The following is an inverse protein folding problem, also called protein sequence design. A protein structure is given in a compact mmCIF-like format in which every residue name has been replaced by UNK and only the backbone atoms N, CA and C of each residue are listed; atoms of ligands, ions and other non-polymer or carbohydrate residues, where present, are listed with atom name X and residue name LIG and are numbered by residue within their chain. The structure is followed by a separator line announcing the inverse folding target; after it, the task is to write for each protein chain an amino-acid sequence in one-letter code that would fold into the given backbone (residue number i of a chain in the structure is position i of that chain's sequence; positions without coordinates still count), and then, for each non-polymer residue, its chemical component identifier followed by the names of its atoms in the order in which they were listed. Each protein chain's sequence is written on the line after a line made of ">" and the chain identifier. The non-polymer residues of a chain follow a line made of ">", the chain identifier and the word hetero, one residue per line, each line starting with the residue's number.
data_IF_797385983364
#
_entry.id   IF_797385983364
#
_cell.length_a   1.000
_cell.length_b   1.000
_cell.length_c   1.000
_cell.angle_alpha   90.00
_cell.angle_beta   90.00
_cell.angle_gamma   90.00
#
_symmetry.space_group_name_H-M   'P 1'
#
loop_
_entity.id
_entity.type
_entity.pdbx_description
1 polymer ?
#
# COMPACT_ATOMS: atom_id res chain seq x y z
N UNK A 1 0.82 -9.07 13.19
CA UNK A 1 2.34 -8.53 13.76
C UNK A 1 1.75 -6.95 13.64
N UNK A 2 1.56 -5.76 14.33
CA UNK A 2 1.56 -4.72 14.38
C UNK A 2 2.94 -4.03 13.90
N UNK A 3 2.99 -3.28 12.63
CA UNK A 3 4.29 -2.33 12.59
C UNK A 3 3.39 -0.84 11.78
N UNK A 4 3.93 -0.09 12.21
CA UNK A 4 3.91 1.11 11.85
C UNK A 4 4.57 1.73 10.57
N UNK A 5 4.67 2.64 9.42
CA UNK A 5 5.34 2.95 8.53
C UNK A 5 7.12 3.39 8.88
N UNK A 6 6.92 4.25 9.79
CA UNK A 6 7.76 4.89 10.85
C UNK A 6 8.94 3.44 10.89
N UNK A 7 8.22 2.20 11.20
CA UNK A 7 9.13 0.96 11.41
C UNK A 7 10.09 0.01 10.33
N UNK A 8 9.24 0.06 8.85
CA UNK A 8 9.26 -0.12 7.92
C UNK A 8 10.58 0.72 7.09
N UNK A 9 10.85 2.11 6.81
CA UNK A 9 11.47 3.07 6.47
C UNK A 9 12.97 3.10 7.42
N UNK A 10 12.69 2.90 8.72
CA UNK A 10 14.24 3.25 9.49
C UNK A 10 14.39 1.89 9.35
N UNK A 11 14.06 0.70 9.16
CA UNK A 11 14.81 -0.72 8.60
C UNK A 11 14.75 -1.34 9.78
N UNK A 12 14.48 -0.91 10.84
CA UNK A 12 13.90 -1.81 12.28
C UNK A 12 12.80 -3.29 11.58
N UNK A 13 12.33 -3.22 10.56
CA UNK A 13 11.66 -4.05 10.62
C UNK A 13 11.93 -4.82 8.97
N UNK A 14 11.88 -5.94 8.13
CA UNK A 14 11.85 -6.25 7.07
C UNK A 14 10.59 -5.99 6.50
N UNK A 15 10.77 -5.11 5.27
CA UNK A 15 9.51 -4.93 4.26
C UNK A 15 8.90 -6.52 3.87
N UNK A 16 7.68 -6.59 3.80
CA UNK A 16 7.07 -7.89 3.48
C UNK A 16 6.49 -7.62 1.96
N UNK A 17 6.76 -8.29 1.38
CA UNK A 17 5.90 -8.52 -0.27
C UNK A 17 4.42 -8.45 -0.06
N UNK A 18 3.78 -7.46 -0.98
CA UNK A 18 2.60 -6.82 -1.03
C UNK A 18 1.62 -8.31 -1.17
N UNK A 19 2.48 -9.39 -1.71
CA UNK A 19 1.52 -10.54 -1.87
C UNK A 19 1.26 -11.12 -0.63
N UNK A 20 2.35 -11.25 0.75
CA UNK A 20 1.89 -11.76 1.87
C UNK A 20 0.62 -10.71 2.52
N UNK A 21 0.17 -9.49 2.13
CA UNK A 21 -0.90 -9.04 2.44
C UNK A 21 -2.22 -9.77 1.69
N UNK A 22 -2.29 -10.27 0.70
CA UNK A 22 -3.35 -11.23 0.61
C UNK A 22 -3.59 -12.68 1.63
N UNK A 23 -3.01 -13.18 2.07
CA UNK A 23 -2.62 -13.83 2.63
C UNK A 23 -3.30 -13.28 4.28
N UNK A 24 -2.84 -11.81 5.20
CA UNK A 24 -3.25 -12.04 6.27
C UNK A 24 -4.01 -11.09 6.74
N UNK A 25 -4.35 -10.29 5.07
CA UNK A 25 -5.37 -9.09 5.27
C UNK A 25 -5.98 -8.83 3.82
N UNK A 26 -7.10 -10.10 3.17
CA UNK A 26 -7.53 -10.64 2.07
C UNK A 26 -8.36 -9.25 1.79
N UNK A 27 -9.64 -8.73 2.55
CA UNK A 27 -10.08 -7.68 2.51
C UNK A 27 -9.81 -6.57 1.83
N UNK A 28 -8.55 -6.07 2.83
CA UNK A 28 -7.71 -5.31 3.00
C UNK A 28 -7.25 -4.91 1.59
N UNK A 29 -6.25 -6.14 1.19
CA UNK A 29 -6.12 -6.21 -0.64
C UNK A 29 -6.77 -5.94 -1.39
N UNK A 30 -7.98 -6.77 -1.30
CA UNK A 30 -9.24 -6.54 -2.20
C UNK A 30 -9.34 -4.66 -2.14
N UNK A 31 -9.50 -4.29 -1.53
CA UNK A 31 -9.98 -2.93 -1.09
C UNK A 31 -8.55 -1.94 -1.93
N UNK A 32 -7.20 -2.69 -1.77
CA UNK A 32 -6.54 -1.77 -2.24
C UNK A 32 -5.62 -2.36 -3.89
N UNK A 33 -6.79 -3.27 -4.49
CA UNK A 33 -6.27 -3.40 -6.19
C UNK A 33 -7.36 -2.44 -6.38
N UNK A 34 -8.21 -2.15 -5.81
CA UNK A 34 -9.87 -1.33 -6.82
C UNK A 34 -9.59 -0.29 -6.36
N UNK A 35 -8.30 0.82 -5.15
CA UNK A 35 -7.90 1.81 -5.46
C UNK A 35 -6.92 1.71 -6.12
N UNK A 36 -5.70 0.92 -6.46
CA UNK A 36 -4.94 0.94 -7.72
C UNK A 36 -5.24 1.43 -9.39
N UNK A 37 -6.16 0.46 -9.20
CA UNK A 37 -7.09 0.77 -10.90
C UNK A 37 -7.49 1.75 -10.13
N UNK A 38 -8.15 2.13 -9.95
CA UNK A 38 -8.91 3.95 -9.86
C UNK A 38 -7.62 5.35 -9.90
N UNK A 39 -6.75 5.10 -9.22
CA UNK A 39 -6.18 5.92 -8.53
C UNK A 39 -5.13 5.83 -11.05
N UNK A 40 -4.54 4.86 -11.12
CA UNK A 40 -4.32 4.65 -12.42
C UNK A 40 -5.00 4.96 -13.38
N UNK A 41 -6.33 4.65 -13.20
CA UNK A 41 -6.79 5.56 -14.77
C UNK A 41 -7.76 6.68 -14.22
N UNK A 42 -7.95 7.58 -13.30
CA UNK A 42 -7.69 8.65 -13.08
C UNK A 42 -6.73 9.58 -13.41
N UNK A 43 -5.21 9.31 -13.04
CA UNK A 43 -4.22 9.72 -13.06
C UNK A 43 -3.60 9.28 -14.65
N UNK A 44 -3.88 8.22 -15.10
CA UNK A 44 -3.42 8.07 -16.55
C UNK A 44 -2.09 7.22 -16.33
N UNK A 45 -1.15 7.30 -15.44
CA UNK A 45 0.17 7.39 -15.38
C UNK A 45 0.09 6.64 -14.02
N UNK A 46 1.79 5.95 -14.02
CA UNK A 46 2.00 4.70 -12.72
C UNK A 46 1.94 6.03 -11.53
N UNK A 47 1.30 5.42 -10.78
CA UNK A 47 1.20 6.00 -9.04
C UNK A 47 2.00 4.98 -8.03
N UNK A 48 3.10 5.86 -7.25
CA UNK A 48 3.41 5.64 -6.38
C UNK A 48 3.16 5.99 -5.27
N UNK A 49 2.80 4.86 -4.42
CA UNK A 49 1.30 5.39 -3.41
C UNK A 49 1.65 4.69 -2.24
N UNK A 50 1.94 5.45 -0.49
CA UNK A 50 1.66 5.14 0.45
C UNK A 50 0.46 4.84 1.07
N UNK A 51 0.12 3.73 2.18
CA UNK A 51 -0.77 2.96 2.74
C UNK A 51 -0.38 2.31 3.85
N UNK A 52 -1.63 2.38 5.14
CA UNK A 52 -1.34 2.14 6.04
C UNK A 52 -2.49 0.56 6.13
N UNK A 53 -2.93 -0.07 6.90
CA UNK A 53 -4.10 -0.74 7.31
C UNK A 53 -3.62 -1.29 8.70
N UNK A 54 -4.63 -0.46 9.58
CA UNK A 54 -5.36 -0.36 10.65
C UNK A 54 -6.61 -0.88 11.32
N UNK A 55 -6.62 -2.06 12.13
CA UNK A 55 -7.99 -2.67 12.79
C UNK A 55 -8.31 -3.34 11.50
N UNK A 56 -7.23 -4.12 10.14
CA UNK A 56 -7.83 -4.39 8.76
C UNK A 56 -8.90 -3.79 8.21
N UNK A 57 -8.90 -2.23 8.34
CA UNK A 57 -8.86 -1.23 7.38
C UNK A 57 -8.00 -0.77 6.38
N UNK A 58 -8.16 -0.66 5.22
CA UNK A 58 -7.20 0.39 4.66
C UNK A 58 -7.16 2.09 4.79
N UNK A 59 -5.96 2.56 4.72
CA UNK A 59 -6.00 4.00 4.85
C UNK A 59 -5.06 4.13 3.83
N UNK A 60 -5.11 5.11 2.84
CA UNK A 60 -4.08 5.41 1.63
C UNK A 60 -3.54 6.99 2.47
N UNK A 61 -2.32 7.19 2.66
CA UNK A 61 -2.11 8.35 2.95
C UNK A 61 -1.01 9.13 2.27
N UNK A 62 -0.51 8.52 0.96
CA UNK A 62 0.18 9.79 0.03
C UNK A 62 -0.27 8.76 -1.70
N UNK A 63 -0.42 9.69 -2.53
CA UNK A 63 -0.18 8.84 -4.15
C UNK A 63 0.28 10.25 -5.09
N UNK A 64 1.16 9.93 -5.41
CA UNK A 64 1.86 10.85 -6.09
C UNK A 64 2.40 9.76 -7.69
N UNK A 65 2.51 10.76 -8.71
CA UNK A 65 2.81 10.09 -10.62
C UNK A 65 4.53 9.36 -9.70
N UNK A 66 4.44 8.18 -10.30
CA UNK A 66 5.95 7.15 -10.02
C UNK A 66 6.94 7.61 -10.73
N UNK A 67 8.19 8.16 -9.92
CA UNK A 67 9.15 8.62 -10.75
C UNK A 67 9.83 7.06 -11.51
N UNK A 68 9.22 7.42 -12.77
CA UNK A 68 10.52 6.50 -13.85
C UNK A 68 11.94 6.67 -14.05
N UNK A 69 12.98 6.35 -13.20
CA UNK A 69 14.24 6.48 -13.67
C UNK A 69 14.68 4.89 -14.57
#
# INVERSE_FOLDING_TARGET
>A
TNAQGEDVVAGVRTPMHISEMEQKFPEAFVQFKQVCETLEKHYRDMQDMEFTVEHGKLYMLQTRNGKRT
#
